data_IF_443780386259
#
_entry.id   IF_443780386259
#
_cell.length_a   1.000
_cell.length_b   1.000
_cell.length_c   1.000
_cell.angle_alpha   90.00
_cell.angle_beta   90.00
_cell.angle_gamma   90.00
#
_symmetry.space_group_name_H-M   'P 1'
#
loop_
_entity.id
_entity.type
_entity.pdbx_description
1 polymer ?
#
# COMPACT_ATOMS: atom_id res chain seq x y z
N UNK A 1 -27.83 5.72 -15.74
CA UNK A 1 -28.73 4.73 -15.27
C UNK A 1 -27.71 3.50 -14.95
N UNK A 2 -27.42 3.06 -13.87
CA UNK A 2 -26.74 1.86 -13.60
C UNK A 2 -26.74 0.70 -12.32
N UNK A 3 -28.22 0.30 -12.91
CA UNK A 3 -28.91 -1.00 -11.70
C UNK A 3 -28.20 -2.34 -12.32
N UNK A 4 -26.97 -2.61 -13.32
CA UNK A 4 -27.29 -3.62 -14.29
C UNK A 4 -26.21 -4.41 -13.96
N UNK A 5 -25.08 -4.08 -13.00
CA UNK A 5 -24.17 -5.30 -13.05
C UNK A 5 -24.09 -6.21 -12.03
N UNK A 6 -25.08 -6.22 -11.32
CA UNK A 6 -25.12 -7.49 -9.78
C UNK A 6 -26.51 -8.02 -9.26
N UNK A 7 -26.85 -9.22 -9.61
CA UNK A 7 -28.28 -9.28 -9.20
C UNK A 7 -28.05 -9.24 -7.59
N UNK A 8 -29.61 -9.18 -7.30
CA UNK A 8 -29.97 -8.98 -5.88
C UNK A 8 -29.34 -9.26 -4.62
N UNK A 9 -29.08 -10.93 -5.07
CA UNK A 9 -28.63 -12.26 -4.03
C UNK A 9 -27.17 -12.11 -4.09
N UNK A 10 -26.53 -11.58 -5.26
CA UNK A 10 -25.01 -11.32 -5.79
C UNK A 10 -24.93 -10.31 -4.21
N UNK A 11 -25.95 -9.28 -4.33
CA UNK A 11 -25.13 -8.19 -3.83
C UNK A 11 -25.52 -8.64 -2.19
N UNK A 12 -26.51 -9.31 -2.25
CA UNK A 12 -26.79 -9.77 -0.51
C UNK A 12 -25.51 -10.34 -0.07
N UNK A 13 -25.16 -11.38 -0.91
CA UNK A 13 -23.88 -11.94 -0.38
C UNK A 13 -22.79 -11.68 -0.02
N UNK A 14 -22.49 -10.72 -0.81
CA UNK A 14 -21.36 -10.05 -0.70
C UNK A 14 -21.49 -8.63 0.23
N UNK A 15 -22.59 -8.33 0.85
CA UNK A 15 -22.81 -7.64 2.16
C UNK A 15 -22.91 -8.42 3.66
N UNK A 16 -23.24 -9.72 3.51
CA UNK A 16 -22.90 -10.63 4.31
C UNK A 16 -21.31 -11.36 4.71
N UNK A 17 -20.56 -11.49 3.34
CA UNK A 17 -19.59 -11.40 3.40
C UNK A 17 -18.83 -10.64 4.25
N UNK A 18 -19.03 -9.39 4.22
CA UNK A 18 -18.71 -8.15 4.07
C UNK A 18 -18.54 -8.13 6.02
N UNK A 19 -19.85 -8.15 6.24
CA UNK A 19 -20.59 -8.23 7.97
C UNK A 19 -19.29 -9.64 8.69
N UNK A 20 -19.72 -10.45 7.95
CA UNK A 20 -18.76 -12.08 8.62
C UNK A 20 -17.25 -11.54 8.59
N UNK A 21 -16.79 -11.06 7.63
CA UNK A 21 -15.02 -10.77 7.86
C UNK A 21 -14.98 -9.76 8.94
N UNK A 22 -16.25 -8.68 9.32
CA UNK A 22 -15.30 -7.53 10.69
C UNK A 22 -16.08 -8.37 11.71
N UNK A 23 -16.97 -9.40 11.70
CA UNK A 23 -16.93 -9.79 13.04
C UNK A 23 -16.16 -10.64 13.64
N UNK A 24 -14.91 -10.92 12.90
CA UNK A 24 -13.57 -12.09 13.03
C UNK A 24 -12.65 -11.03 13.77
N UNK A 25 -12.54 -11.24 15.10
CA UNK A 25 -11.99 -9.76 15.61
C UNK A 25 -10.26 -10.49 15.46
N UNK A 26 -9.73 -11.30 15.40
CA UNK A 26 -8.49 -11.93 15.25
C UNK A 26 -8.35 -10.99 13.68
N UNK A 27 -9.05 -11.43 12.57
CA UNK A 27 -8.58 -10.84 11.30
C UNK A 27 -8.02 -8.98 11.79
N UNK A 28 -9.31 -9.15 12.20
CA UNK A 28 -9.18 -7.05 12.36
C UNK A 28 -8.23 -6.38 13.23
N UNK A 29 -7.22 -7.65 14.32
CA UNK A 29 -6.06 -7.37 15.16
C UNK A 29 -4.92 -7.19 14.02
N UNK A 30 -4.78 -8.30 13.07
CA UNK A 30 -3.90 -8.30 11.97
C UNK A 30 -4.07 -7.08 11.06
N UNK A 31 -4.92 -7.04 10.21
CA UNK A 31 -5.84 -5.47 9.57
C UNK A 31 -4.81 -4.72 10.43
N UNK A 32 -4.77 -4.28 11.31
CA UNK A 32 -4.52 -2.77 11.98
C UNK A 32 -2.70 -3.13 12.31
N UNK A 33 -2.71 -4.34 12.39
CA UNK A 33 -0.94 -4.50 12.76
C UNK A 33 -0.37 -4.45 11.23
N UNK A 34 -0.64 -4.92 10.65
CA UNK A 34 -0.80 -5.41 8.73
C UNK A 34 -0.60 -3.68 8.50
N UNK A 35 -1.69 -2.75 8.65
CA UNK A 35 -1.87 -1.73 8.31
C UNK A 35 -0.44 -0.64 9.02
N UNK A 36 -0.43 -0.75 9.98
CA UNK A 36 0.71 -0.05 10.77
C UNK A 36 1.96 -0.32 10.40
N UNK A 37 2.59 -1.40 10.44
CA UNK A 37 4.07 -1.85 9.18
C UNK A 37 3.90 -1.29 7.55
N UNK A 38 2.84 -1.26 7.05
CA UNK A 38 2.68 -0.56 5.91
C UNK A 38 3.11 0.64 5.66
N UNK A 39 2.21 1.42 6.67
CA UNK A 39 2.35 3.24 6.73
C UNK A 39 3.75 3.48 6.86
N UNK A 40 4.67 2.57 7.90
CA UNK A 40 6.30 2.70 8.08
C UNK A 40 6.76 2.10 6.94
N UNK A 41 6.78 0.89 6.16
CA UNK A 41 7.34 0.63 5.14
C UNK A 41 6.81 1.86 4.21
N UNK A 42 5.90 2.67 4.00
CA UNK A 42 5.75 3.05 2.55
C UNK A 42 6.41 4.52 2.76
N UNK A 43 6.33 4.69 3.88
CA UNK A 43 7.45 6.05 4.69
C UNK A 43 8.49 5.91 4.21
N UNK A 44 9.15 5.03 5.02
CA UNK A 44 10.88 4.58 4.43
C UNK A 44 11.14 4.17 2.83
N UNK A 45 9.76 3.57 2.48
CA UNK A 45 10.29 3.70 0.92
C UNK A 45 10.36 4.97 0.02
N UNK A 46 9.58 6.07 0.56
CA UNK A 46 9.64 7.27 0.12
C UNK A 46 11.04 7.80 0.50
N UNK A 47 11.80 7.88 1.97
CA UNK A 47 12.80 8.48 2.10
C UNK A 47 14.05 7.80 1.39
N UNK A 48 13.88 6.39 1.43
CA UNK A 48 15.28 5.31 1.05
C UNK A 48 15.31 6.16 -0.57
N UNK A 49 14.03 6.23 -1.48
CA UNK A 49 13.79 6.88 -2.97
C UNK A 49 14.41 7.79 -2.78
N UNK A 50 14.80 9.11 -2.07
CA UNK A 50 14.77 10.63 -1.84
C UNK A 50 16.18 10.33 -1.73
N UNK A 51 16.41 9.18 -0.55
CA UNK A 51 18.15 8.95 -0.51
C UNK A 51 19.22 8.80 -1.55
N UNK A 52 18.37 8.00 -2.28
CA UNK A 52 19.21 7.40 -2.92
C UNK A 52 19.41 8.42 -4.52
N UNK A 53 18.75 9.37 -4.75
CA UNK A 53 17.99 9.97 -5.75
C UNK A 53 19.40 11.34 -4.88
N UNK A 54 19.10 11.82 -4.39
CA UNK A 54 19.91 13.11 -4.26
C UNK A 54 21.50 12.71 -3.64
N UNK A 55 21.81 11.92 -3.85
CA UNK A 55 22.94 11.23 -3.11
C UNK A 55 23.96 10.91 -4.71
N UNK A 56 22.92 10.68 -5.90
CA UNK A 56 22.88 10.19 -7.35
C UNK A 56 23.45 8.68 -7.24
N UNK A 57 23.32 7.79 -6.73
CA UNK A 57 23.29 6.51 -6.34
C UNK A 57 22.56 5.96 -7.33
N UNK A 58 21.39 5.95 -7.21
CA UNK A 58 20.11 5.66 -8.01
C UNK A 58 19.37 6.71 -8.89
N UNK A 59 18.79 5.68 -9.68
CA UNK A 59 17.87 6.88 -10.04
C UNK A 59 16.23 5.72 -10.11
N UNK A 60 15.08 6.43 -10.37
CA UNK A 60 13.90 6.04 -10.23
C UNK A 60 13.65 4.94 -11.68
N UNK A 61 13.78 3.62 -11.25
CA UNK A 61 13.71 2.71 -12.44
C UNK A 61 12.06 2.73 -13.21
N UNK A 62 10.87 3.47 -12.07
CA UNK A 62 9.73 3.47 -13.14
C UNK A 62 9.39 4.80 -13.92
N UNK A 63 9.43 5.14 -15.02
CA UNK A 63 9.67 6.23 -16.15
C UNK A 63 8.34 7.14 -16.09
N UNK A 64 7.07 6.45 -15.29
CA UNK A 64 5.99 7.18 -15.30
C UNK A 64 6.32 8.33 -13.94
N UNK A 65 6.83 7.26 -12.83
CA UNK A 65 7.34 8.41 -11.76
C UNK A 65 8.05 9.07 -11.93
N UNK A 66 9.32 8.75 -12.39
CA UNK A 66 10.49 9.44 -12.94
C UNK A 66 9.77 11.35 -13.01
N UNK A 67 8.97 11.21 -14.25
CA UNK A 67 8.18 12.32 -14.70
C UNK A 67 7.53 12.69 -13.99
N UNK A 68 6.65 12.04 -13.19
CA UNK A 68 6.06 12.85 -12.19
C UNK A 68 6.53 13.37 -11.04
N UNK A 69 8.08 13.18 -11.04
CA UNK A 69 8.82 13.54 -9.98
C UNK A 69 9.55 14.79 -10.36
N UNK A 70 10.06 14.79 -12.03
CA UNK A 70 10.77 16.00 -12.61
C UNK A 70 9.43 17.11 -12.84
N UNK A 71 8.30 16.26 -12.96
CA UNK A 71 7.30 17.70 -13.62
C UNK A 71 6.89 18.36 -12.01
N UNK A 72 6.55 17.90 -11.13
CA UNK A 72 5.87 17.56 -9.86
C UNK A 72 6.32 17.95 -8.44
N UNK A 73 7.18 17.36 -8.83
CA UNK A 73 8.55 17.87 -7.33
C UNK A 73 8.32 17.06 -6.42
N UNK A 74 7.57 18.12 -5.04
CA UNK A 74 7.34 17.20 -3.59
C UNK A 74 6.15 16.81 -3.59
N UNK A 75 5.28 16.97 -5.22
CA UNK A 75 3.73 16.78 -4.92
C UNK A 75 3.66 15.15 -4.92
N UNK A 76 4.73 14.70 -5.56
CA UNK A 76 4.62 12.98 -5.96
C UNK A 76 4.10 12.27 -4.35
N UNK A 77 4.84 12.76 -3.58
CA UNK A 77 5.08 12.52 -1.82
C UNK A 77 4.04 12.51 -1.33
N UNK A 78 3.17 13.81 -1.07
CA UNK A 78 1.85 13.80 -1.07
C UNK A 78 0.77 12.82 -2.01
N UNK A 79 0.52 12.87 -3.23
CA UNK A 79 -0.21 11.53 -3.92
C UNK A 79 -0.05 10.62 -3.40
N UNK A 80 1.41 9.61 -3.39
CA UNK A 80 1.24 8.51 -2.44
C UNK A 80 1.26 8.36 -1.08
N UNK A 81 1.41 9.23 -0.17
CA UNK A 81 0.91 9.06 1.13
C UNK A 81 -0.84 9.44 1.03
N UNK A 82 -1.24 9.78 0.03
CA UNK A 82 -2.89 9.59 0.07
C UNK A 82 -3.30 8.51 -0.67
N UNK A 83 -2.80 7.74 -1.66
CA UNK A 83 -2.82 6.13 -1.96
C UNK A 83 -2.98 5.29 -1.02
N UNK A 84 -1.96 5.64 0.33
CA UNK A 84 -1.24 4.29 1.32
C UNK A 84 -2.58 4.92 2.56
N UNK A 85 -3.25 6.01 2.78
CA UNK A 85 -4.54 6.14 3.43
C UNK A 85 -5.78 5.75 2.62
N UNK A 86 -5.81 5.85 1.36
CA UNK A 86 -6.42 4.81 0.68
C UNK A 86 -6.56 3.65 0.68
N UNK A 87 -5.56 2.52 0.94
CA UNK A 87 -5.34 1.39 0.90
C UNK A 87 -5.68 0.51 2.11
N UNK A 88 -4.95 1.94 3.03
CA UNK A 88 -5.89 1.50 4.45
C UNK A 88 -6.49 1.25 4.90
N UNK A 89 -7.20 2.20 4.41
CA UNK A 89 -8.58 2.55 4.66
C UNK A 89 -9.21 0.93 3.70
N UNK A 90 -9.08 0.86 2.77
CA UNK A 90 -9.40 -0.62 2.17
C UNK A 90 -9.60 -2.08 2.99
N UNK A 91 -8.31 -2.04 3.16
CA UNK A 91 -7.46 -2.96 4.03
C UNK A 91 -8.92 -3.29 5.22
N UNK A 92 -8.50 -2.21 6.08
CA UNK A 92 -9.47 -1.76 7.31
C UNK A 92 -11.03 -2.15 7.08
N UNK A 93 -11.51 -1.71 6.36
CA UNK A 93 -12.91 -2.05 5.66
C UNK A 93 -13.38 -2.95 5.29
N UNK A 94 -12.76 -3.95 4.90
CA UNK A 94 -12.67 -5.45 4.85
C UNK A 94 -11.44 -6.78 5.01
N UNK A 95 -11.59 -6.72 6.39
CA UNK A 95 -10.27 -7.47 6.84
C UNK A 95 -9.95 -9.07 6.66
N UNK A 96 -10.52 -9.45 5.28
CA UNK A 96 -10.77 -11.11 4.42
C UNK A 96 -9.37 -11.65 4.20
N UNK A 97 -9.00 -13.27 5.03
CA UNK A 97 -7.65 -13.32 5.03
C UNK A 97 -7.24 -13.48 3.76
N UNK A 98 -7.83 -13.79 2.91
CA UNK A 98 -7.26 -13.52 1.56
C UNK A 98 -6.25 -12.10 1.34
N UNK A 99 -7.16 -10.87 1.32
CA UNK A 99 -6.78 -9.48 1.28
C UNK A 99 -5.59 -9.71 2.15
N UNK A 100 -5.32 -10.20 3.49
CA UNK A 100 -5.07 -9.56 4.32
C UNK A 100 -3.31 -10.54 4.16
N UNK A 101 -3.23 -12.22 3.51
CA UNK A 101 -2.15 -12.38 3.54
C UNK A 101 -1.09 -11.65 1.83
N UNK A 102 -2.15 -11.39 0.91
CA UNK A 102 -1.67 -10.92 0.07
C UNK A 102 -1.42 -9.66 -0.07
N UNK A 103 -1.92 -8.46 0.87
CA UNK A 103 -1.58 -7.44 1.22
C UNK A 103 -0.36 -7.69 2.52
N UNK A 104 -0.03 -8.75 3.33
CA UNK A 104 1.15 -8.78 4.04
C UNK A 104 2.42 -8.96 3.07
N UNK A 105 1.89 -9.79 2.32
CA UNK A 105 2.67 -10.23 1.45
C UNK A 105 3.53 -8.82 0.57
N UNK A 106 2.75 -8.76 0.17
CA UNK A 106 3.48 -6.77 -0.53
C UNK A 106 4.17 -6.16 0.24
N UNK A 107 3.68 -5.66 1.72
CA UNK A 107 4.32 -5.30 2.56
C UNK A 107 5.80 -5.54 2.53
N UNK A 108 5.55 -6.97 3.17
CA UNK A 108 6.89 -7.63 3.06
C UNK A 108 8.38 -7.26 1.89
N UNK A 109 7.34 -7.71 0.40
CA UNK A 109 7.98 -7.64 -0.37
C UNK A 109 8.46 -6.14 -0.82
N UNK A 110 7.45 -5.33 -0.44
CA UNK A 110 8.01 -3.55 -0.72
C UNK A 110 9.12 -3.18 0.77
N UNK A 111 9.32 -4.15 1.90
CA UNK A 111 9.88 -3.56 2.98
C UNK A 111 11.32 -4.67 3.00
N UNK A 112 11.59 -5.49 1.82
CA UNK A 112 12.99 -5.83 1.13
C UNK A 112 13.57 -4.72 0.17
N UNK A 113 12.72 -4.41 -0.72
CA UNK A 113 12.83 -3.18 -1.76
C UNK A 113 13.75 -2.13 -0.99
N UNK A 114 12.84 -1.24 0.26
CA UNK A 114 13.19 -0.28 0.78
C UNK A 114 14.76 -0.92 1.53
N UNK A 115 14.72 -1.74 2.46
CA UNK A 115 16.06 -2.08 3.01
C UNK A 115 17.34 -2.09 1.83
N UNK A 116 17.06 -2.81 0.33
CA UNK A 116 17.76 -2.68 -0.29
C UNK A 116 18.51 -1.47 -1.00
N UNK A 117 17.33 -0.72 -0.96
CA UNK A 117 17.34 0.93 -1.06
C UNK A 117 18.61 1.93 0.06
N UNK A 118 18.13 1.25 1.56
CA UNK A 118 19.29 2.05 2.35
C UNK A 118 20.67 1.39 2.09
N UNK A 119 20.42 -0.05 1.32
CA UNK A 119 21.95 -0.50 1.24
C UNK A 119 22.72 0.46 0.25
N UNK A 120 21.84 0.09 -0.61
CA UNK A 120 22.72 0.91 -2.06
C UNK A 120 23.26 2.26 -1.90
N UNK A 121 21.84 3.21 -1.01
CA UNK A 121 22.33 4.65 -0.50
C UNK A 121 23.38 4.67 0.48
N UNK A 122 23.53 4.04 1.38
CA UNK A 122 24.58 3.78 2.53
C UNK A 122 26.00 3.48 2.27
N UNK A 123 26.12 2.73 0.68
CA UNK A 123 27.12 2.01 0.52
C UNK A 123 28.13 0.54 0.77
N UNK A 124 26.80 -0.05 1.37
CA UNK A 124 27.19 -1.46 2.42
C UNK A 124 26.33 -2.88 1.51
#
# INVERSE_FOLDING_TARGET
MTSFLLSQTRRAALASDAAIARTNRTNTIIAFAAVIAYNFVGLFDIISTIAAIEIGVAEEANPLMRAIMDHYGVAWIAAKLLLQIVISGMVLWFPHRIVLFIFIFAVWTNGFIVLNNFRIALGF
#
